data_IF_518295278088
#
_entry.id   IF_518295278088
#
_cell.length_a   1.000
_cell.length_b   1.000
_cell.length_c   1.000
_cell.angle_alpha   90.00
_cell.angle_beta   90.00
_cell.angle_gamma   90.00
#
_symmetry.space_group_name_H-M   'P 1'
#
loop_
_entity.id
_entity.type
_entity.pdbx_description
1 polymer ?
#
# COMPACT_ATOMS: atom_id res chain seq x y z
N UNK A 1 12.86 -28.46 5.99
CA UNK A 1 13.04 -29.62 6.91
C UNK A 1 13.71 -29.06 7.92
N UNK A 2 13.25 -29.28 9.20
CA UNK A 2 13.85 -29.02 10.41
C UNK A 2 14.19 -27.89 10.99
N UNK A 3 12.80 -27.67 11.67
CA UNK A 3 13.09 -26.44 12.95
C UNK A 3 13.49 -27.72 13.82
N UNK A 4 14.58 -26.87 14.89
CA UNK A 4 15.14 -27.63 15.87
C UNK A 4 14.66 -26.53 17.28
N UNK A 5 13.97 -27.16 17.80
CA UNK A 5 13.67 -26.72 19.19
C UNK A 5 14.93 -26.18 20.17
N UNK A 6 14.87 -24.83 20.24
CA UNK A 6 15.40 -24.48 21.95
C UNK A 6 14.13 -24.02 22.49
N UNK A 7 14.79 -24.43 24.10
CA UNK A 7 13.96 -24.21 25.10
C UNK A 7 14.85 -23.30 26.08
N UNK A 8 14.03 -21.78 26.41
CA UNK A 8 14.76 -21.49 27.50
C UNK A 8 14.72 -19.83 26.85
N UNK A 9 13.89 -18.76 27.21
CA UNK A 9 13.18 -18.03 28.80
C UNK A 9 11.96 -17.95 28.38
N UNK A 10 11.31 -17.76 29.85
CA UNK A 10 9.91 -16.88 29.50
C UNK A 10 10.27 -15.33 29.59
N UNK A 11 10.25 -14.76 28.61
CA UNK A 11 10.01 -13.65 28.33
C UNK A 11 8.49 -13.13 29.11
N UNK A 12 9.03 -12.19 30.41
CA UNK A 12 7.24 -11.17 30.55
C UNK A 12 6.80 -10.76 29.60
N UNK A 13 5.18 -10.94 30.28
CA UNK A 13 4.30 -10.17 29.48
C UNK A 13 4.49 -8.71 28.95
N UNK A 14 5.20 -7.63 30.04
CA UNK A 14 5.76 -6.30 30.56
C UNK A 14 6.75 -6.18 29.70
N UNK A 15 8.12 -7.02 29.16
CA UNK A 15 9.01 -7.12 27.66
C UNK A 15 8.42 -7.22 26.41
N UNK A 16 7.30 -8.37 26.33
CA UNK A 16 6.63 -7.75 24.65
C UNK A 16 5.97 -6.56 24.64
N UNK A 17 5.04 -6.16 25.71
CA UNK A 17 4.47 -4.95 25.59
C UNK A 17 5.01 -3.69 25.61
N UNK A 18 6.37 -3.69 26.11
CA UNK A 18 7.63 -2.72 26.11
C UNK A 18 8.10 -2.55 24.13
N UNK A 19 8.51 -3.88 24.19
CA UNK A 19 9.16 -3.89 22.55
C UNK A 19 7.70 -4.00 21.81
N UNK A 20 6.66 -4.08 21.53
CA UNK A 20 5.79 -3.87 20.53
C UNK A 20 5.55 -1.75 20.87
N UNK A 21 5.69 -1.51 22.12
CA UNK A 21 5.99 -0.25 22.14
C UNK A 21 6.69 0.85 21.52
N UNK A 22 8.37 0.03 21.59
CA UNK A 22 9.27 0.86 20.98
C UNK A 22 9.01 0.38 18.99
N UNK A 23 8.79 -1.17 18.72
CA UNK A 23 8.34 -1.20 17.36
C UNK A 23 7.13 -0.59 16.77
N UNK A 24 5.96 0.18 17.55
CA UNK A 24 5.00 0.99 17.07
C UNK A 24 5.78 2.44 17.66
N UNK A 25 6.69 2.77 18.11
CA UNK A 25 7.19 4.15 17.90
C UNK A 25 8.22 4.46 16.36
N UNK A 26 8.69 3.01 16.37
CA UNK A 26 9.48 3.40 15.00
C UNK A 26 8.87 3.32 13.54
N UNK A 27 9.05 4.41 13.39
CA UNK A 27 8.75 4.13 11.72
C UNK A 27 9.32 3.37 10.84
N UNK A 28 10.34 2.67 10.89
CA UNK A 28 10.93 1.64 10.27
C UNK A 28 10.42 0.37 10.36
N UNK A 29 9.64 -0.19 11.55
CA UNK A 29 9.52 -1.56 12.40
C UNK A 29 7.76 -1.22 12.28
N UNK A 30 7.49 -0.68 11.78
CA UNK A 30 5.83 -0.43 12.02
C UNK A 30 5.05 -1.55 10.80
N UNK A 31 5.37 -2.29 10.30
CA UNK A 31 5.54 -3.60 9.51
C UNK A 31 5.80 -4.65 10.37
N UNK A 32 6.51 -4.91 11.58
CA UNK A 32 7.16 -5.60 12.56
C UNK A 32 6.10 -6.40 12.84
N UNK A 33 5.10 -7.51 12.45
CA UNK A 33 4.37 -8.04 13.53
C UNK A 33 5.73 -9.60 14.40
N UNK A 34 5.28 -9.62 15.71
CA UNK A 34 5.25 -10.95 16.44
C UNK A 34 4.98 -11.97 15.96
N UNK A 35 5.44 -13.22 15.65
CA UNK A 35 4.95 -14.41 14.93
C UNK A 35 5.06 -15.22 15.86
N UNK A 36 6.13 -15.49 16.75
CA UNK A 36 6.30 -16.38 18.05
C UNK A 36 7.26 -15.83 18.85
N UNK A 37 5.72 -15.69 20.58
CA UNK A 37 6.12 -15.14 21.14
C UNK A 37 7.22 -15.88 22.25
N UNK A 38 8.18 -17.21 21.75
CA UNK A 38 8.91 -17.80 22.26
C UNK A 38 9.83 -18.27 21.24
N UNK A 39 10.40 -17.39 20.40
CA UNK A 39 11.33 -17.48 19.65
C UNK A 39 11.83 -16.18 19.17
N UNK A 40 10.90 -15.14 19.57
CA UNK A 40 11.45 -13.43 19.24
C UNK A 40 11.31 -13.42 17.54
N UNK A 41 10.36 -13.78 17.02
CA UNK A 41 10.73 -13.87 15.40
C UNK A 41 9.62 -12.59 15.16
N UNK A 42 10.97 -11.40 14.48
CA UNK A 42 9.68 -10.17 13.59
C UNK A 42 9.77 -10.32 12.00
N UNK A 43 8.71 -10.32 11.76
CA UNK A 43 8.96 -10.13 9.91
C UNK A 43 9.17 -8.56 9.56
N UNK A 44 9.99 -8.30 9.23
CA UNK A 44 10.42 -6.98 8.62
C UNK A 44 10.43 -7.08 7.33
N UNK A 45 8.96 -6.06 6.42
CA UNK A 45 9.20 -6.31 4.74
C UNK A 45 9.33 -7.95 4.84
N UNK A 46 8.39 -9.14 5.03
CA UNK A 46 8.91 -10.25 4.32
C UNK A 46 10.38 -10.85 4.48
N UNK A 47 11.00 -10.19 5.84
CA UNK A 47 12.21 -11.09 6.06
C UNK A 47 12.03 -11.37 7.65
N UNK A 48 12.12 -13.00 7.84
CA UNK A 48 11.96 -13.06 9.42
C UNK A 48 13.39 -12.90 9.67
N UNK A 49 13.63 -11.89 10.80
CA UNK A 49 14.81 -11.56 11.83
C UNK A 49 14.47 -12.85 12.92
N UNK A 50 15.37 -13.54 13.17
CA UNK A 50 15.14 -14.46 14.60
C UNK A 50 16.06 -13.67 15.43
N UNK A 51 15.66 -13.40 16.89
CA UNK A 51 16.08 -12.42 17.47
C UNK A 51 16.38 -13.42 18.75
N UNK A 52 18.02 -14.17 18.64
CA UNK A 52 18.40 -15.21 19.39
C UNK A 52 19.29 -14.24 20.25
N UNK A 53 18.59 -14.54 21.65
CA UNK A 53 19.52 -13.60 23.01
C UNK A 53 18.98 -12.51 23.34
N UNK A 54 17.47 -12.50 23.45
CA UNK A 54 17.44 -11.02 23.83
C UNK A 54 18.04 -10.55 25.52
N UNK A 55 18.23 -9.11 25.67
CA UNK A 55 18.67 -8.59 26.77
C UNK A 55 17.77 -9.08 27.68
N UNK A 56 18.14 -9.11 29.21
CA UNK A 56 17.17 -9.45 30.29
C UNK A 56 17.06 -7.96 30.73
N UNK A 57 17.38 -7.01 30.66
CA UNK A 57 17.61 -5.98 30.83
C UNK A 57 17.18 -4.70 29.99
N UNK A 58 16.13 -3.91 30.49
CA UNK A 58 15.28 -2.84 29.32
C UNK A 58 16.21 -1.92 28.94
N UNK A 59 17.31 -1.07 29.12
CA UNK A 59 18.23 -0.46 28.68
C UNK A 59 19.00 -1.25 27.07
N UNK A 60 19.57 -2.33 27.92
CA UNK A 60 20.07 -3.28 26.79
C UNK A 60 19.31 -3.18 25.60
N UNK A 61 18.23 -3.72 26.56
CA UNK A 61 17.02 -4.16 24.66
C UNK A 61 16.63 -2.72 23.64
N UNK A 62 17.20 -1.77 24.46
CA UNK A 62 16.97 -0.50 23.55
C UNK A 62 18.38 -0.31 22.60
N UNK A 63 19.28 -0.49 23.75
CA UNK A 63 20.91 -0.77 22.54
C UNK A 63 20.78 -1.75 21.60
N UNK A 64 20.11 -3.38 22.04
CA UNK A 64 20.51 -4.27 21.47
C UNK A 64 19.76 -4.09 19.78
N UNK A 65 18.46 -3.13 19.79
CA UNK A 65 17.20 -2.52 18.68
C UNK A 65 17.88 -1.68 17.91
N UNK A 66 18.68 -0.84 18.53
CA UNK A 66 19.24 0.46 17.94
C UNK A 66 20.30 -0.11 17.20
N UNK A 67 21.30 -0.92 17.47
CA UNK A 67 22.50 -1.83 17.07
C UNK A 67 21.94 -2.23 15.98
N UNK A 68 20.70 -3.34 15.82
CA UNK A 68 20.05 -4.12 14.90
C UNK A 68 19.71 -3.02 13.55
N UNK A 69 18.59 -1.89 14.09
CA UNK A 69 18.62 -0.79 13.29
C UNK A 69 19.78 -0.18 12.21
N UNK A 70 20.59 -0.17 13.30
CA UNK A 70 22.01 0.26 12.51
C UNK A 70 23.06 -0.80 11.18
N UNK A 71 22.81 -2.13 12.27
CA UNK A 71 23.36 -2.94 11.45
C UNK A 71 22.51 -3.60 10.59
N UNK A 72 21.84 -3.76 9.97
CA UNK A 72 20.40 -3.97 8.80
C UNK A 72 21.17 -2.93 8.42
N UNK A 73 21.46 -3.21 7.27
CA UNK A 73 21.94 -2.48 5.70
C UNK A 73 20.64 -2.05 5.22
N UNK A 74 19.39 -1.80 5.64
CA UNK A 74 17.99 -0.94 5.87
C UNK A 74 18.29 0.39 5.19
N UNK A 75 18.15 0.55 3.56
CA UNK A 75 18.06 1.60 3.39
C UNK A 75 16.85 2.55 3.42
N UNK A 76 16.90 3.32 4.93
CA UNK A 76 15.87 3.95 5.55
C UNK A 76 15.69 5.65 4.25
N UNK A 77 14.91 5.43 4.07
CA UNK A 77 14.35 6.87 3.14
C UNK A 77 14.05 8.14 4.58
N UNK A 78 14.77 8.21 4.95
CA UNK A 78 15.20 9.04 5.84
C UNK A 78 14.93 10.95 4.86
N UNK A 79 13.57 11.43 4.90
CA UNK A 79 13.65 12.57 3.95
C UNK A 79 14.46 13.65 4.44
N UNK A 80 15.60 13.80 3.58
CA UNK A 80 16.71 15.06 4.01
C UNK A 80 15.89 16.32 4.91
N UNK A 81 16.47 16.85 5.77
CA UNK A 81 16.18 18.21 6.29
C UNK A 81 15.69 18.95 5.44
N UNK A 82 15.96 19.57 4.19
CA UNK A 82 15.29 20.07 3.02
C UNK A 82 13.69 19.14 2.52
N UNK A 83 14.06 17.97 2.17
CA UNK A 83 12.35 17.42 2.44
C UNK A 83 11.67 17.66 3.30
N UNK A 84 12.02 17.54 4.98
CA UNK A 84 11.02 17.47 5.78
C UNK A 84 10.47 18.91 5.53
N UNK A 85 11.41 19.38 5.66
CA UNK A 85 10.57 21.66 5.38
C UNK A 85 9.54 21.46 4.32
N UNK A 86 9.48 20.61 3.41
CA UNK A 86 8.69 20.85 2.42
C UNK A 86 7.77 20.19 2.26
N UNK A 87 7.61 18.75 3.40
CA UNK A 87 6.59 17.96 3.58
C UNK A 87 5.38 18.94 4.59
N UNK A 88 6.62 19.15 5.74
CA UNK A 88 5.38 20.09 6.62
C UNK A 88 4.91 21.51 5.97
N UNK A 89 5.54 22.01 5.24
CA UNK A 89 4.98 23.20 4.38
C UNK A 89 3.93 23.05 3.16
N UNK A 90 3.55 21.65 3.11
CA UNK A 90 2.73 21.17 2.25
C UNK A 90 1.39 20.96 3.35
N UNK A 91 2.04 20.49 4.17
CA UNK A 91 0.87 20.29 5.68
C UNK A 91 0.24 21.04 6.25
N UNK A 92 1.07 22.28 6.35
CA UNK A 92 0.39 23.27 7.13
C UNK A 92 -0.13 23.94 6.67
N UNK A 93 -0.59 24.05 5.19
CA UNK A 93 -1.49 24.27 4.51
C UNK A 93 -2.95 23.95 4.29
N UNK A 94 -3.48 24.48 5.44
CA UNK A 94 -4.80 23.71 5.90
C UNK A 94 -5.61 25.18 5.57
N UNK A 95 -6.75 24.92 5.10
CA UNK A 95 -7.49 25.53 4.19
C UNK A 95 -7.49 26.78 3.11
N UNK A 96 -8.03 25.83 1.82
CA UNK A 96 -8.24 26.88 0.63
C UNK A 96 -7.14 26.68 -0.29
N UNK A 97 -6.48 25.86 -0.50
CA UNK A 97 -5.48 25.61 -1.79
C UNK A 97 -6.01 26.14 -2.76
N UNK A 98 -5.61 27.01 -3.30
CA UNK A 98 -5.45 27.58 -4.68
C UNK A 98 -4.76 26.57 -5.36
N UNK A 99 -5.27 26.39 -6.58
CA UNK A 99 -4.92 24.88 -7.72
C UNK A 99 -3.81 24.38 -7.53
N UNK A 100 -2.51 25.66 -7.53
CA UNK A 100 -1.31 25.54 -8.17
C UNK A 100 -0.53 25.48 -6.73
N UNK A 101 -0.65 25.85 -5.57
CA UNK A 101 0.41 26.25 -4.44
C UNK A 101 1.30 25.37 -4.01
N UNK A 102 0.65 24.11 -4.16
CA UNK A 102 1.25 22.73 -3.17
C UNK A 102 2.11 22.06 -4.40
N UNK A 103 1.14 22.09 -5.98
CA UNK A 103 2.62 21.54 -6.91
C UNK A 103 3.55 22.70 -6.89
N UNK A 104 3.33 24.00 -6.78
CA UNK A 104 4.41 24.57 -7.02
C UNK A 104 5.46 24.68 -6.52
N UNK A 105 5.63 24.41 -5.03
CA UNK A 105 6.57 24.25 -3.99
C UNK A 105 6.98 23.10 -4.65
N UNK A 106 6.64 21.74 -4.80
CA UNK A 106 6.91 20.71 -5.54
C UNK A 106 7.40 20.52 -6.56
N UNK A 107 7.04 21.40 -7.68
CA UNK A 107 7.57 22.21 -9.06
C UNK A 107 9.36 22.62 -9.00
N UNK A 108 9.36 23.34 -7.68
CA UNK A 108 10.45 23.90 -7.32
C UNK A 108 11.86 23.52 -6.63
N UNK A 109 11.66 22.08 -6.28
CA UNK A 109 12.30 21.42 -5.56
C UNK A 109 12.83 20.14 -6.19
N UNK A 110 14.13 19.82 -6.64
CA UNK A 110 14.32 18.83 -7.85
C UNK A 110 14.54 17.71 -6.76
N UNK A 111 14.76 17.60 -5.70
CA UNK A 111 15.25 16.66 -4.89
C UNK A 111 14.19 15.44 -3.88
N UNK A 112 13.01 16.14 -4.14
CA UNK A 112 11.86 15.38 -3.59
C UNK A 112 11.64 14.00 -3.98
N UNK A 113 12.00 13.27 -3.14
CA UNK A 113 11.27 11.44 -3.95
C UNK A 113 10.69 11.24 -2.22
N UNK A 114 9.71 10.15 -2.50
CA UNK A 114 9.07 9.04 -1.66
C UNK A 114 8.93 7.45 -2.02
N UNK A 115 9.37 7.16 -1.11
CA UNK A 115 9.77 5.64 -0.98
C UNK A 115 8.25 5.18 -0.45
N UNK A 116 7.91 4.15 -1.09
CA UNK A 116 6.46 2.99 -1.08
C UNK A 116 7.08 1.89 -1.60
N UNK A 117 6.67 0.76 -1.10
CA UNK A 117 7.27 -0.50 -0.88
C UNK A 117 8.61 -0.74 -1.93
N UNK A 118 8.60 -1.36 -3.00
CA UNK A 118 10.41 -1.40 -4.15
C UNK A 118 10.21 0.35 -4.72
N UNK A 119 9.21 0.92 -4.99
CA UNK A 119 8.95 2.03 -5.45
C UNK A 119 9.29 3.29 -5.06
N UNK A 120 9.86 4.39 -6.16
CA UNK A 120 10.48 5.34 -5.74
C UNK A 120 9.60 6.45 -6.66
N UNK A 121 8.77 7.56 -5.69
CA UNK A 121 7.83 8.49 -6.88
C UNK A 121 8.89 9.32 -6.80
N UNK A 122 8.64 10.10 -7.55
CA UNK A 122 9.94 11.57 -8.09
C UNK A 122 9.18 12.75 -7.80
N UNK A 123 9.64 13.97 -8.51
CA UNK A 123 9.27 15.14 -8.70
C UNK A 123 8.04 15.13 -9.79
N UNK A 124 8.73 14.36 -11.07
CA UNK A 124 7.65 13.82 -11.80
C UNK A 124 7.07 13.31 -12.10
N UNK A 125 6.37 12.49 -11.36
CA UNK A 125 5.53 11.37 -10.81
C UNK A 125 4.46 12.55 -9.91
N UNK A 126 5.46 13.09 -8.93
CA UNK A 126 4.06 14.06 -8.46
C UNK A 126 3.54 15.06 -9.51
N UNK A 127 4.30 15.37 -10.16
CA UNK A 127 3.48 16.38 -10.96
C UNK A 127 2.63 16.23 -11.75
N UNK A 128 2.19 14.67 -12.35
CA UNK A 128 1.28 13.80 -12.82
C UNK A 128 -0.31 14.42 -11.55
N UNK A 129 -0.01 14.53 -10.74
CA UNK A 129 -0.98 15.23 -9.93
C UNK A 129 -1.79 16.66 -10.35
N UNK A 130 -1.45 17.35 -10.51
CA UNK A 130 -1.48 18.53 -11.44
C UNK A 130 -2.60 18.56 -12.37
N UNK A 131 -3.11 19.55 -12.38
CA UNK A 131 -5.15 19.81 -12.85
C UNK A 131 -4.31 18.96 -14.57
N UNK A 132 -5.71 17.99 -15.36
CA UNK A 132 -5.40 17.78 -16.23
C UNK A 132 -4.41 16.97 -16.70
N UNK A 133 -3.60 16.35 -15.52
CA UNK A 133 -2.60 15.09 -16.48
C UNK A 133 -2.87 14.03 -15.88
N UNK A 134 -2.56 12.88 -16.97
CA UNK A 134 -2.79 11.28 -16.40
C UNK A 134 -1.73 11.01 -15.25
N UNK A 135 -2.37 10.07 -14.19
CA UNK A 135 -1.23 10.10 -13.44
C UNK A 135 -0.26 8.97 -13.47
N UNK A 136 0.74 8.45 -12.85
CA UNK A 136 1.54 7.67 -13.14
C UNK A 136 1.52 6.27 -12.60
N UNK A 137 1.72 5.12 -12.87
CA UNK A 137 1.69 4.16 -12.50
C UNK A 137 2.57 4.17 -10.89
N UNK A 138 3.58 4.77 -10.97
CA UNK A 138 4.34 5.05 -9.26
C UNK A 138 2.88 5.70 -8.65
N UNK A 139 2.55 7.36 -8.86
CA UNK A 139 1.38 7.71 -8.19
C UNK A 139 0.25 6.27 -7.75
N UNK A 140 -0.39 5.78 -8.64
CA UNK A 140 -1.29 5.02 -8.48
C UNK A 140 -0.87 4.07 -7.38
N UNK A 141 -0.18 3.02 -7.77
CA UNK A 141 0.95 1.96 -6.82
C UNK A 141 1.23 2.87 -5.76
N UNK A 142 1.89 3.81 -5.20
CA UNK A 142 1.88 4.08 -4.10
C UNK A 142 0.98 5.01 -3.37
N UNK A 143 0.19 5.16 -3.91
CA UNK A 143 -1.73 5.41 -2.82
C UNK A 143 -2.10 4.47 -2.73
N UNK A 144 -1.92 3.29 -3.79
CA UNK A 144 -2.69 2.03 -3.27
C UNK A 144 -1.92 1.53 -2.28
N UNK A 145 -0.72 1.42 -2.26
CA UNK A 145 -0.17 0.66 -1.35
C UNK A 145 0.20 1.46 0.45
N UNK A 146 -0.36 2.91 -0.01
CA UNK A 146 -0.81 3.64 1.01
C UNK A 146 -2.24 3.08 1.96
N UNK A 147 -2.98 2.76 1.20
CA UNK A 147 -4.29 2.19 1.60
C UNK A 147 -3.90 0.83 2.15
N UNK A 148 -3.17 0.15 1.71
CA UNK A 148 -2.78 -1.62 1.97
C UNK A 148 -2.18 -1.17 3.56
N UNK A 149 -1.19 -0.33 4.04
CA UNK A 149 -0.71 -0.29 5.26
C UNK A 149 -1.71 0.48 5.96
N UNK A 150 -2.71 1.07 5.54
CA UNK A 150 -3.66 1.75 6.09
C UNK A 150 -4.84 0.99 7.07
N UNK A 151 -4.89 0.14 5.97
CA UNK A 151 -5.95 -1.06 6.63
C UNK A 151 -5.29 -1.99 7.51
N UNK A 152 -3.67 -2.54 7.11
CA UNK A 152 -3.44 -3.57 7.95
C UNK A 152 -3.20 -2.99 9.47
N UNK A 153 -3.40 -1.45 9.51
CA UNK A 153 -3.06 -1.24 10.59
C UNK A 153 -4.80 -0.80 11.33
N UNK A 154 -5.85 -1.02 10.86
CA UNK A 154 -7.04 -0.76 11.45
C UNK A 154 -7.87 -2.05 11.49
N UNK A 155 -7.44 -2.76 12.49
CA UNK A 155 -8.16 -4.08 13.24
C UNK A 155 -10.14 -4.11 12.60
N UNK A 156 -10.58 -2.95 12.10
CA UNK A 156 -11.89 -2.61 11.83
C UNK A 156 -12.35 -3.12 10.30
N UNK A 157 -10.94 -2.88 9.77
CA UNK A 157 -11.45 -3.10 8.47
C UNK A 157 -10.71 -4.31 7.74
N UNK A 158 -11.05 -4.91 6.93
CA UNK A 158 -10.17 -5.96 5.75
C UNK A 158 -8.88 -5.42 5.23
N UNK A 159 -8.26 -6.35 5.74
CA UNK A 159 -6.67 -5.88 5.40
C UNK A 159 -6.77 -6.17 3.79
N UNK A 160 -5.65 -5.33 3.26
CA UNK A 160 -6.04 -5.24 1.94
C UNK A 160 -4.53 -4.95 1.39
N UNK A 161 -4.48 -5.56 0.39
CA UNK A 161 -2.82 -5.45 -0.43
C UNK A 161 -3.15 -5.58 -1.85
N UNK A 162 -2.09 -4.92 -2.31
CA UNK A 162 -1.86 -4.46 -3.84
C UNK A 162 -1.00 -4.79 -4.17
N UNK A 163 -1.21 -5.06 -5.69
CA UNK A 163 -0.38 -5.44 -7.18
C UNK A 163 0.21 -4.29 -7.74
N UNK A 164 1.17 -4.44 -8.24
CA UNK A 164 1.99 -3.55 -8.96
C UNK A 164 1.13 -3.41 -10.44
N UNK A 165 0.91 -2.29 -11.48
CA UNK A 165 0.18 -2.59 -12.34
C UNK A 165 0.83 -3.19 -13.21
N UNK A 166 2.14 -3.71 -13.51
CA UNK A 166 2.92 -4.50 -14.27
C UNK A 166 2.51 -6.10 -14.36
N UNK A 167 1.56 -6.15 -12.93
CA UNK A 167 0.96 -7.83 -12.69
C UNK A 167 0.52 -8.38 -14.00
N UNK A 168 -0.09 -7.77 -14.95
CA UNK A 168 -0.80 -7.97 -15.76
C UNK A 168 -0.12 -8.36 -17.13
N UNK A 169 1.47 -7.67 -16.84
CA UNK A 169 2.12 -8.37 -17.71
C UNK A 169 2.01 -10.13 -18.16
N UNK A 170 2.45 -10.30 -17.00
CA UNK A 170 2.57 -12.26 -16.61
C UNK A 170 2.73 -12.38 -15.44
N UNK A 171 1.13 -12.43 -15.32
CA UNK A 171 0.54 -13.05 -13.95
C UNK A 171 1.22 -13.81 -12.87
N UNK A 172 0.96 -15.03 -13.34
CA UNK A 172 1.80 -16.28 -13.32
C UNK A 172 3.60 -16.20 -12.81
N UNK A 173 4.18 -15.63 -13.92
CA UNK A 173 5.20 -15.18 -13.80
C UNK A 173 5.50 -13.99 -12.58
N UNK A 174 5.65 -13.10 -13.16
CA UNK A 174 5.14 -11.58 -12.33
C UNK A 174 4.75 -11.85 -11.35
N UNK A 175 3.20 -12.03 -11.17
CA UNK A 175 2.85 -12.37 -9.75
C UNK A 175 3.40 -13.02 -8.42
N UNK A 176 3.36 -14.61 -9.06
CA UNK A 176 4.18 -15.59 -7.86
C UNK A 176 5.88 -15.02 -7.57
N UNK A 177 6.63 -14.63 -8.81
CA UNK A 177 7.57 -14.22 -8.47
C UNK A 177 7.59 -12.86 -7.39
N UNK A 178 6.69 -11.89 -7.20
CA UNK A 178 6.75 -10.66 -6.68
C UNK A 178 6.59 -11.24 -5.57
N UNK A 179 5.04 -12.12 -5.23
CA UNK A 179 5.08 -12.55 -3.62
C UNK A 179 5.87 -13.43 -3.22
N UNK A 180 6.90 -14.24 -4.09
CA UNK A 180 8.38 -14.70 -3.46
C UNK A 180 9.02 -14.03 -2.87
N UNK A 181 9.29 -13.22 -3.57
CA UNK A 181 10.36 -11.99 -3.28
C UNK A 181 9.72 -11.17 -2.55
N UNK A 182 8.99 -10.57 -2.19
CA UNK A 182 8.11 -10.10 -0.92
C UNK A 182 8.17 -10.83 0.33
N UNK A 183 8.31 -12.34 -0.06
CA UNK A 183 7.45 -13.29 1.03
C UNK A 183 6.04 -12.92 1.87
N UNK A 184 5.20 -12.82 0.94
CA UNK A 184 3.76 -12.48 0.74
C UNK A 184 3.02 -13.60 0.97
N UNK A 185 2.04 -13.79 2.35
CA UNK A 185 1.07 -14.88 2.09
C UNK A 185 -0.67 -14.72 1.68
N UNK A 186 -0.81 -14.77 0.80
CA UNK A 186 -2.17 -14.25 0.28
C UNK A 186 -3.09 -14.47 1.12
N UNK A 187 -2.93 -15.12 1.70
CA UNK A 187 -4.38 -15.97 2.58
C UNK A 187 -4.28 -15.13 4.09
N UNK A 188 -3.07 -13.44 4.04
CA UNK A 188 -3.58 -13.14 5.45
C UNK A 188 -4.03 -12.05 4.74
N UNK A 189 -4.67 -11.46 3.76
CA UNK A 189 -5.54 -10.49 3.32
C UNK A 189 -6.82 -10.94 2.61
N UNK A 190 -8.03 -10.03 3.80
CA UNK A 190 -9.05 -10.16 2.82
C UNK A 190 -9.19 -9.42 1.14
N UNK A 191 -8.83 -8.65 1.03
CA UNK A 191 -8.96 -8.03 0.08
C UNK A 191 -7.19 -7.97 -0.99
N UNK A 192 -7.83 -7.95 -2.41
CA UNK A 192 -6.58 -8.04 -3.37
C UNK A 192 -7.04 -6.66 -4.03
N UNK A 193 -6.36 -5.92 -3.95
CA UNK A 193 -6.30 -4.57 -5.54
C UNK A 193 -5.37 -4.98 -6.55
N UNK A 194 -5.98 -4.92 -7.82
CA UNK A 194 -5.04 -4.85 -9.07
C UNK A 194 -5.50 -3.76 -10.00
N UNK A 195 -4.48 -2.61 -9.59
CA UNK A 195 -4.81 -1.75 -10.69
C UNK A 195 -4.75 -2.00 -11.89
N UNK A 196 -5.46 -1.94 -13.56
CA UNK A 196 -4.62 -2.08 -14.79
C UNK A 196 -4.60 -1.01 -15.46
N UNK A 197 -3.71 -0.60 -16.29
CA UNK A 197 -3.53 -0.21 -17.17
C UNK A 197 -3.84 -0.47 -18.71
N UNK A 198 -5.30 -0.46 -18.86
CA UNK A 198 -5.69 -0.74 -20.38
C UNK A 198 -5.44 -0.07 -21.14
N UNK A 199 -4.54 -0.73 -22.40
CA UNK A 199 -3.98 -0.13 -23.43
C UNK A 199 -3.49 1.17 -23.74
N UNK A 200 -2.17 1.18 -22.42
CA UNK A 200 -1.23 1.90 -22.17
C UNK A 200 -2.35 3.41 -21.75
N UNK A 201 -3.80 3.70 -21.82
CA UNK A 201 -4.43 4.99 -21.84
C UNK A 201 -5.75 5.00 -21.14
N UNK A 202 -6.36 3.89 -20.45
CA UNK A 202 -6.86 3.69 -19.67
C UNK A 202 -6.80 2.95 -18.02
N UNK A 203 -7.39 3.56 -16.86
CA UNK A 203 -6.77 3.02 -15.42
C UNK A 203 -8.30 2.41 -15.08
N UNK A 204 -8.03 0.93 -14.86
CA UNK A 204 -9.30 0.80 -14.23
C UNK A 204 -8.56 0.02 -12.74
N UNK A 205 -9.71 -0.92 -11.95
CA UNK A 205 -9.20 -1.64 -10.85
C UNK A 205 -10.34 -2.76 -10.93
N UNK A 206 -9.56 -4.25 -10.82
CA UNK A 206 -10.39 -4.82 -10.14
C UNK A 206 -10.00 -4.91 -8.63
N UNK A 207 -10.96 -5.44 -7.63
CA UNK A 207 -11.05 -5.67 -6.51
C UNK A 207 -11.70 -6.94 -6.10
N UNK A 208 -10.48 -8.21 -5.65
CA UNK A 208 -10.96 -9.44 -5.36
C UNK A 208 -11.01 -9.54 -3.66
N UNK A 209 -12.58 -10.02 -3.64
CA UNK A 209 -13.06 -9.72 -2.25
C UNK A 209 -13.06 -11.33 -1.72
N UNK A 210 -12.28 -11.63 -0.37
CA UNK A 210 -12.86 -12.75 -0.16
C UNK A 210 -13.95 -13.49 0.74
N UNK A 211 -14.27 -12.47 1.35
CA UNK A 211 -15.63 -12.34 2.54
C UNK A 211 -16.78 -12.86 2.00
N UNK A 212 -16.70 -11.92 0.96
CA UNK A 212 -18.06 -12.26 -0.18
C UNK A 212 -17.61 -12.83 -1.87
N UNK A 213 -16.96 -13.72 -1.38
CA UNK A 213 -16.24 -14.34 -2.77
C UNK A 213 -16.76 -13.57 -4.07
N UNK A 214 -16.39 -12.24 -4.08
CA UNK A 214 -16.97 -11.21 -5.40
C UNK A 214 -15.30 -10.77 -6.31
N UNK A 215 -15.78 -10.34 -7.24
CA UNK A 215 -14.37 -9.91 -7.92
C UNK A 215 -15.25 -8.59 -8.69
N UNK A 216 -14.80 -7.47 -8.00
CA UNK A 216 -15.56 -5.90 -8.41
C UNK A 216 -14.40 -5.59 -9.64
N UNK A 217 -15.02 -5.14 -10.47
CA UNK A 217 -14.43 -4.35 -11.61
C UNK A 217 -14.97 -2.89 -11.53
N UNK A 218 -14.19 -2.22 -11.45
CA UNK A 218 -14.10 -0.21 -11.48
C UNK A 218 -14.10 0.27 -12.63
N UNK A 219 -14.62 0.87 -13.72
CA UNK A 219 -14.12 1.53 -14.47
C UNK A 219 -14.88 3.15 -14.90
N UNK A 220 -14.28 4.15 -14.69
CA UNK A 220 -14.49 5.80 -14.03
C UNK A 220 -15.63 5.61 -15.87
N UNK A 221 -15.13 4.66 -17.18
CA UNK A 221 -15.86 5.13 -17.96
C UNK A 221 -16.77 4.49 -17.86
N UNK A 222 -17.00 2.97 -17.46
CA UNK A 222 -18.18 2.02 -17.37
C UNK A 222 -18.17 1.13 -18.87
N UNK A 223 -16.77 0.61 -19.25
CA UNK A 223 -16.58 -0.40 -20.20
C UNK A 223 -17.09 -1.53 -19.46
N UNK A 224 -16.69 -2.48 -20.29
CA UNK A 224 -17.00 -3.86 -20.17
C UNK A 224 -15.65 -4.41 -19.14
N UNK A 225 -15.62 -5.47 -18.73
CA UNK A 225 -14.23 -6.50 -18.28
C UNK A 225 -14.08 -6.51 -19.29
N UNK A 226 -12.41 -6.45 -19.96
CA UNK A 226 -11.62 -7.13 -20.71
C UNK A 226 -11.36 -8.57 -20.27
N UNK A 227 -11.90 -9.39 -21.21
CA UNK A 227 -11.58 -11.15 -21.40
C UNK A 227 -10.65 -11.52 -21.02
N UNK A 228 -9.36 -10.88 -21.57
CA UNK A 228 -8.05 -10.91 -21.08
C UNK A 228 -7.52 -11.11 -19.95
N UNK A 229 -8.23 -10.06 -19.12
CA UNK A 229 -7.91 -9.79 -17.72
C UNK A 229 -8.49 -10.49 -16.67
N UNK A 230 -9.67 -10.62 -17.19
CA UNK A 230 -10.85 -11.30 -16.39
C UNK A 230 -10.32 -13.21 -16.02
N UNK A 231 -9.64 -13.72 -17.31
CA UNK A 231 -9.00 -14.80 -17.80
C UNK A 231 -7.64 -14.89 -16.20
N UNK A 232 -6.80 -14.00 -16.61
CA UNK A 232 -5.45 -13.88 -16.16
C UNK A 232 -5.80 -13.89 -14.41
N UNK A 233 -6.80 -13.16 -13.61
CA UNK A 233 -6.43 -12.66 -12.90
C UNK A 233 -7.39 -14.31 -12.14
N UNK A 234 -8.64 -14.81 -12.84
CA UNK A 234 -9.13 -16.45 -12.45
C UNK A 234 -7.87 -16.61 -12.26
N UNK A 235 -7.18 -17.37 -13.19
CA UNK A 235 -6.20 -18.25 -13.13
C UNK A 235 -5.03 -18.27 -12.09
N UNK A 236 -4.53 -16.67 -11.89
CA UNK A 236 -3.90 -16.19 -10.74
C UNK A 236 -4.09 -16.68 -9.48
N UNK A 237 -5.88 -16.52 -9.43
CA UNK A 237 -5.97 -16.66 -7.46
C UNK A 237 -6.80 -17.99 -7.97
N UNK A 238 -6.98 -18.80 -9.00
CA UNK A 238 -7.34 -20.46 -9.00
C UNK A 238 -5.83 -20.84 -8.19
N UNK A 239 -4.85 -20.34 -8.61
CA UNK A 239 -3.82 -20.85 -8.32
C UNK A 239 -3.13 -21.20 -7.04
N UNK A 240 -2.85 -19.48 -6.56
CA UNK A 240 -2.20 -19.05 -5.29
C UNK A 240 -3.22 -19.14 -4.10
N UNK A 241 -4.49 -18.84 -4.10
CA UNK A 241 -5.08 -18.74 -3.32
C UNK A 241 -5.94 -20.31 -2.70
N UNK A 242 -5.63 -21.03 -3.51
CA UNK A 242 -5.85 -22.55 -3.33
C UNK A 242 -7.51 -22.68 -2.96
N UNK A 243 -7.76 -21.65 -4.12
CA UNK A 243 -9.41 -21.52 -4.21
C UNK A 243 -9.75 -23.00 -5.67
N UNK A 244 -9.82 -23.97 -5.82
CA UNK A 244 -10.34 -25.09 -6.62
C UNK A 244 -11.07 -25.31 -7.71
N UNK A 245 -11.91 -23.67 -7.32
CA UNK A 245 -13.15 -23.53 -8.37
C UNK A 245 -13.80 -22.13 -8.06
N UNK A 246 -12.86 -20.83 -8.23
CA UNK A 246 -13.34 -19.61 -8.47
C UNK A 246 -14.33 -19.04 -9.42
N UNK A 247 -15.54 -19.79 -9.10
CA UNK A 247 -17.11 -19.59 -10.05
C UNK A 247 -17.37 -17.98 -9.21
N UNK A 248 -16.44 -16.97 -8.74
CA UNK A 248 -17.16 -15.66 -8.28
C UNK A 248 -17.16 -14.97 -9.85
N UNK A 249 -18.85 -14.25 -8.77
CA UNK A 249 -19.39 -13.33 -9.76
C UNK A 249 -18.66 -12.21 -9.67
N UNK A 250 -17.71 -11.86 -11.32
CA UNK A 250 -17.19 -10.94 -11.63
C UNK A 250 -18.30 -9.57 -11.95
N UNK A 251 -18.26 -8.95 -10.95
CA UNK A 251 -19.48 -7.36 -10.56
C UNK A 251 -19.15 -6.54 -11.42
N UNK A 252 -19.14 -5.58 -12.13
CA UNK A 252 -19.77 -4.13 -12.79
C UNK A 252 -20.10 -3.25 -11.64
N UNK A 253 -20.02 -2.19 -11.66
CA UNK A 253 -20.84 -1.53 -10.56
C UNK A 253 -21.12 -0.22 -11.33
N UNK A 254 -21.99 -0.62 -12.51
CA UNK A 254 -22.58 0.15 -13.43
C UNK A 254 -23.13 1.58 -12.78
N UNK A 255 -23.94 1.86 -12.11
CA UNK A 255 -24.33 2.59 -11.32
C UNK A 255 -23.73 4.13 -10.59
N UNK A 256 -22.20 3.84 -10.75
CA UNK A 256 -21.83 4.82 -10.35
C UNK A 256 -21.28 6.29 -11.04
N UNK A 257 -21.18 7.18 -11.00
CA UNK A 257 -20.95 8.79 -11.39
C UNK A 257 -19.45 8.20 -12.43
N UNK A 258 -19.92 8.50 -13.70
CA UNK A 258 -18.86 8.34 -14.77
C UNK A 258 -17.89 9.52 -14.68
N UNK A 259 -16.32 9.11 -15.44
CA UNK A 259 -15.74 10.18 -16.48
C UNK A 259 -15.86 10.85 -17.30
N UNK A 260 -16.05 12.20 -17.21
CA UNK A 260 -16.00 13.21 -17.84
C UNK A 260 -15.28 13.73 -19.12
N UNK A 261 -14.10 13.49 -18.68
CA UNK A 261 -12.89 14.03 -19.20
C UNK A 261 -11.74 12.66 -19.45
N UNK A 262 -10.74 12.75 -20.01
CA UNK A 262 -10.12 11.89 -20.77
C UNK A 262 -8.87 11.70 -19.17
N UNK A 263 -8.72 12.02 -18.53
CA UNK A 263 -7.02 12.60 -17.48
C UNK A 263 -7.46 12.07 -16.06
N UNK A 264 -8.83 11.43 -15.55
CA UNK A 264 -8.85 11.84 -14.30
C UNK A 264 -8.90 9.92 -14.28
N UNK A 265 -9.21 8.65 -15.05
CA UNK A 265 -9.18 7.92 -14.56
C UNK A 265 -8.29 6.80 -13.52
N UNK A 266 -6.81 7.38 -13.60
CA UNK A 266 -6.03 7.21 -12.53
C UNK A 266 -6.40 7.54 -10.80
N UNK A 267 -7.26 9.01 -10.64
CA UNK A 267 -7.89 9.31 -9.37
C UNK A 267 -9.12 8.52 -9.36
N UNK A 268 -10.16 8.08 -10.04
CA UNK A 268 -10.76 7.48 -9.94
C UNK A 268 -10.95 6.03 -9.85
N UNK A 269 -9.88 5.72 -9.87
CA UNK A 269 -8.73 4.05 -9.60
C UNK A 269 -8.05 4.26 -8.01
N UNK A 270 -7.48 5.31 -7.62
CA UNK A 270 -7.36 5.67 -6.54
C UNK A 270 -8.33 5.91 -5.75
N UNK A 271 -9.35 6.46 -5.63
CA UNK A 271 -10.63 6.62 -4.82
C UNK A 271 -11.99 5.72 -4.48
N UNK A 272 -11.60 4.66 -5.57
CA UNK A 272 -12.35 3.83 -5.91
C UNK A 272 -11.93 2.58 -4.92
N UNK A 273 -11.02 2.33 -4.40
CA UNK A 273 -9.84 1.65 -3.92
C UNK A 273 -10.28 1.67 -2.79
N UNK A 274 -9.89 3.26 -2.11
CA UNK A 274 -9.82 3.93 -0.84
C UNK A 274 -11.35 3.47 -0.41
N UNK A 275 -12.43 4.17 -1.33
CA UNK A 275 -13.81 4.08 -0.59
C UNK A 275 -14.59 2.42 -0.77
N UNK A 276 -13.89 1.51 -0.95
CA UNK A 276 -14.03 0.35 -1.48
C UNK A 276 -13.55 -0.35 0.50
N UNK A 277 -12.08 -0.65 0.20
CA UNK A 277 -11.24 -0.80 1.44
C UNK A 277 -11.87 -0.25 2.56
N UNK A 278 -12.18 0.83 2.77
CA UNK A 278 -12.84 1.87 4.20
C UNK A 278 -14.29 1.75 4.40
N UNK A 279 -14.60 0.91 3.25
CA UNK A 279 -16.06 0.70 3.54
C UNK A 279 -16.98 1.74 3.46
N UNK A 280 -16.51 2.77 2.49
CA UNK A 280 -17.57 4.04 2.76
C UNK A 280 -18.25 3.77 1.65
N UNK A 281 -19.78 3.77 2.26
CA UNK A 281 -20.91 4.55 1.08
C UNK A 281 -20.81 5.12 0.08
N UNK A 282 -19.97 6.19 0.22
CA UNK A 282 -19.53 7.25 -1.02
C UNK A 282 -19.43 6.93 -2.14
N UNK A 283 -20.13 8.21 -3.21
CA UNK A 283 -19.41 7.40 -4.51
C UNK A 283 -18.62 8.36 -5.09
N UNK A 284 -17.47 8.67 -5.90
CA UNK A 284 -17.02 9.33 -6.67
C UNK A 284 -17.56 10.11 -8.08
N UNK A 285 -17.62 10.86 -7.62
CA UNK A 285 -17.87 12.23 -8.65
C UNK A 285 -17.07 12.85 -9.29
N UNK A 286 -17.21 13.55 -10.53
CA UNK A 286 -16.09 14.15 -11.49
C UNK A 286 -15.68 15.70 -11.00
N UNK A 287 -16.75 16.34 -9.79
CA UNK A 287 -16.91 17.68 -9.55
C UNK A 287 -15.83 17.55 -8.82
N UNK A 288 -15.27 16.05 -8.12
CA UNK A 288 -14.29 16.16 -6.63
C UNK A 288 -13.16 15.92 -6.96
N UNK A 289 -12.68 15.62 -8.36
CA UNK A 289 -11.56 15.30 -9.09
C UNK A 289 -10.37 15.90 -8.82
N UNK A 290 -10.49 17.85 -8.68
CA UNK A 290 -10.03 18.54 -8.52
C UNK A 290 -8.94 18.25 -7.31
N UNK A 291 -10.69 18.36 -6.08
CA UNK A 291 -9.87 17.60 -4.62
C UNK A 291 -9.19 16.76 -4.12
N UNK A 292 -9.36 15.60 -5.30
CA UNK A 292 -9.07 14.61 -5.04
C UNK A 292 -7.20 14.91 -5.25
N UNK A 293 -7.05 15.23 -6.44
CA UNK A 293 -5.77 15.45 -6.80
C UNK A 293 -4.61 15.93 -5.63
N UNK A 294 -5.00 16.55 -4.97
CA UNK A 294 -4.44 17.78 -4.23
C UNK A 294 -4.51 16.94 -2.69
N UNK A 295 -5.99 15.85 -2.33
CA UNK A 295 -5.89 14.92 -1.45
C UNK A 295 -4.38 13.88 -1.32
N UNK A 296 -4.87 13.10 -2.65
CA UNK A 296 -3.33 12.32 -2.75
C UNK A 296 -2.41 12.46 -2.59
N UNK A 297 -2.18 14.01 -3.53
CA UNK A 297 -0.62 14.61 -3.15
C UNK A 297 -0.34 14.61 -1.71
N UNK A 298 -1.33 15.30 -1.32
CA UNK A 298 -1.05 15.50 0.68
C UNK A 298 -0.75 14.23 1.57
N UNK A 299 -1.71 13.04 1.06
CA UNK A 299 -1.49 11.89 1.75
C UNK A 299 -0.34 10.84 1.09
N UNK A 300 0.43 11.23 -0.08
CA UNK A 300 1.82 10.95 -0.53
C UNK A 300 2.48 11.39 0.34
N UNK A 301 3.11 12.55 0.54
CA UNK A 301 3.48 13.34 0.97
C UNK A 301 4.04 13.27 2.43
N UNK A 302 2.58 13.11 2.81
CA UNK A 302 2.50 12.45 4.46
C UNK A 302 2.40 11.30 4.91
N UNK A 303 2.86 10.70 4.12
CA UNK A 303 2.54 9.04 4.24
C UNK A 303 1.39 8.43 5.37
N UNK A 304 0.08 9.00 4.88
CA UNK A 304 -0.55 8.74 5.95
C UNK A 304 -2.40 8.76 5.21
N UNK A 305 -2.77 7.57 5.24
CA UNK A 305 -4.44 7.53 4.98
C UNK A 305 -5.17 7.93 6.35
N UNK A 306 -5.36 9.38 6.06
CA UNK A 306 -6.16 9.97 7.32
C UNK A 306 -7.83 9.13 6.99
N UNK A 307 -8.17 9.50 8.45
CA UNK A 307 -9.95 9.06 8.23
C UNK A 307 -10.72 9.55 7.97
#
# INVERSE_FOLDING_TARGET
MLAKKFTGTKVLDNEISEIAHLIGQSSILKTARIVDEKQFTIILRGSYLELDNLPEEENDLNIFFQNLLDNCNIETYEPTGVQQQILDQILQQNGSVSKDDGLHAIMNNEQLSLKYGEIIIDKDDLSSLSNKRWLTDSIIYGYLYLISEFTAENQDLPDAFTFPAQFFTSPEEYGKKFLERQDIDLSEYERLLFPCHVNNSHWTLFIVNFEDESINYFDSLGGEIPEQYQTKLSEFISQTANETNINWNFKTKEKRPKQKNEYDCGVFVCKYAEYYCKNLPKKVDQQDMPEFRNEILRRLCAKKLSD
#
